data_IF_950245777559
#
_entry.id   IF_950245777559
#
_cell.length_a   1.000
_cell.length_b   1.000
_cell.length_c   1.000
_cell.angle_alpha   90.00
_cell.angle_beta   90.00
_cell.angle_gamma   90.00
#
_symmetry.space_group_name_H-M   'P 1'
#
loop_
_entity.id
_entity.type
_entity.pdbx_description
1 polymer ?
#
# COMPACT_ATOMS: atom_id res chain seq x y z
N UNK A 1 14.50 -41.29 30.99
CA UNK A 1 15.33 -41.66 30.02
C UNK A 1 15.20 -40.36 28.89
N UNK A 2 16.55 -39.41 28.99
CA UNK A 2 16.53 -37.90 28.44
C UNK A 2 16.95 -38.26 27.11
N UNK A 3 16.30 -37.58 26.08
CA UNK A 3 16.68 -38.07 24.37
C UNK A 3 17.76 -37.02 24.26
N UNK A 4 18.73 -37.96 23.39
CA UNK A 4 20.06 -36.88 23.19
C UNK A 4 20.30 -36.55 22.16
N UNK A 5 20.03 -35.16 22.17
CA UNK A 5 20.36 -34.23 20.95
C UNK A 5 21.98 -34.83 19.89
N UNK A 6 21.77 -34.97 18.47
CA UNK A 6 22.77 -35.23 17.53
C UNK A 6 23.62 -33.35 17.98
N UNK A 7 25.19 -34.09 17.92
CA UNK A 7 26.44 -33.11 18.28
C UNK A 7 26.25 -32.75 16.28
N UNK A 8 26.54 -31.03 16.06
CA UNK A 8 26.62 -30.94 14.70
C UNK A 8 28.26 -31.22 14.46
N UNK A 9 28.35 -31.27 12.86
CA UNK A 9 29.84 -31.60 12.85
C UNK A 9 30.74 -30.36 12.67
N UNK A 10 31.83 -30.98 12.84
CA UNK A 10 33.24 -29.79 12.94
C UNK A 10 33.57 -28.82 11.98
N UNK A 11 34.09 -27.76 12.26
CA UNK A 11 34.21 -27.06 11.21
C UNK A 11 35.33 -27.54 10.15
N UNK A 12 35.49 -27.57 9.01
CA UNK A 12 36.32 -27.79 8.04
C UNK A 12 37.56 -27.12 8.28
N UNK A 13 39.11 -27.25 8.21
CA UNK A 13 39.81 -26.63 8.19
C UNK A 13 40.16 -25.93 6.56
N UNK A 14 39.69 -24.65 6.83
CA UNK A 14 39.96 -24.33 5.29
C UNK A 14 39.29 -22.78 4.85
N UNK A 15 38.87 -22.33 6.01
CA UNK A 15 37.78 -20.88 5.88
C UNK A 15 38.63 -20.00 6.42
N UNK A 16 39.85 -19.47 5.55
CA UNK A 16 40.32 -18.03 6.40
C UNK A 16 39.24 -17.18 6.38
N UNK A 17 39.20 -16.59 7.65
CA UNK A 17 38.89 -15.71 7.91
C UNK A 17 39.62 -14.60 7.34
N UNK A 18 38.56 -13.74 6.43
CA UNK A 18 38.93 -12.72 5.73
C UNK A 18 38.50 -11.75 6.34
N UNK A 19 39.31 -11.42 7.37
CA UNK A 19 38.92 -9.57 8.32
C UNK A 19 38.92 -9.02 6.62
N UNK A 20 37.71 -8.52 6.72
CA UNK A 20 37.49 -7.22 5.76
C UNK A 20 37.39 -6.86 7.08
N UNK A 21 38.26 -5.74 7.39
CA UNK A 21 38.49 -4.41 8.62
C UNK A 21 37.69 -3.03 7.42
N UNK A 22 36.40 -2.99 7.58
CA UNK A 22 35.86 -1.97 7.52
C UNK A 22 36.84 -0.86 7.84
N UNK A 23 37.76 -0.34 6.87
CA UNK A 23 38.69 0.75 7.18
C UNK A 23 38.12 1.64 5.93
N UNK A 24 36.50 2.40 6.26
CA UNK A 24 36.00 3.34 5.97
C UNK A 24 35.56 3.92 7.36
N UNK A 25 36.22 4.84 7.83
CA UNK A 25 35.39 5.79 8.93
C UNK A 25 34.32 6.82 7.93
N UNK A 26 32.84 6.31 8.36
CA UNK A 26 32.03 7.39 7.53
C UNK A 26 31.67 8.56 7.88
N UNK A 27 32.59 8.76 9.56
CA UNK A 27 32.33 10.07 10.02
C UNK A 27 32.35 11.31 10.27
N UNK A 28 33.11 11.65 9.35
CA UNK A 28 33.85 13.40 8.88
C UNK A 28 32.90 14.57 7.94
N UNK A 29 31.89 13.85 6.91
CA UNK A 29 31.26 14.87 6.37
C UNK A 29 29.63 14.76 6.21
N UNK A 30 29.07 13.61 6.60
CA UNK A 30 27.63 13.32 6.80
C UNK A 30 27.15 14.22 8.20
N UNK A 31 27.76 13.92 8.80
CA UNK A 31 27.91 15.17 10.01
C UNK A 31 27.30 16.50 10.04
N UNK A 32 28.34 16.95 9.25
CA UNK A 32 27.86 18.54 8.84
C UNK A 32 27.00 19.04 8.33
N UNK A 33 26.66 18.12 6.77
CA UNK A 33 25.82 18.02 5.83
C UNK A 33 24.01 17.89 6.61
N UNK A 34 24.22 16.89 7.51
CA UNK A 34 23.16 16.61 8.28
C UNK A 34 22.64 17.64 9.08
N UNK A 35 23.33 18.77 10.12
CA UNK A 35 23.63 19.38 10.71
C UNK A 35 22.48 21.12 10.00
N UNK A 36 22.97 21.04 8.92
CA UNK A 36 22.86 22.18 7.59
C UNK A 36 21.09 21.49 7.59
N UNK A 37 20.98 20.48 7.04
CA UNK A 37 19.95 20.14 6.66
C UNK A 37 18.75 20.30 7.57
N UNK A 38 19.31 20.01 8.69
CA UNK A 38 18.38 20.11 10.20
C UNK A 38 17.98 21.65 10.22
N UNK A 39 19.08 22.31 10.19
CA UNK A 39 19.07 23.79 10.12
C UNK A 39 17.71 24.52 9.18
N UNK A 40 18.42 23.84 8.06
CA UNK A 40 17.61 24.09 6.85
C UNK A 40 16.05 23.71 6.81
N UNK A 41 15.48 22.61 7.39
CA UNK A 41 14.77 21.68 7.94
C UNK A 41 13.53 23.11 8.62
N UNK A 42 14.50 23.51 9.45
CA UNK A 42 14.03 24.06 11.10
C UNK A 42 13.50 25.84 10.16
N UNK A 43 14.30 26.33 9.02
CA UNK A 43 14.18 27.69 9.18
C UNK A 43 12.85 27.72 7.91
N UNK A 44 12.92 26.52 7.53
CA UNK A 44 11.80 26.21 6.14
C UNK A 44 10.32 25.98 7.06
N UNK A 45 10.14 25.07 8.32
CA UNK A 45 9.23 25.32 9.32
C UNK A 45 8.92 26.90 9.48
N UNK A 46 9.52 27.40 10.21
CA UNK A 46 9.21 28.81 10.80
C UNK A 46 8.92 29.61 9.36
N UNK A 47 9.30 29.82 8.28
CA UNK A 47 9.46 30.41 6.55
C UNK A 47 7.58 29.95 6.52
N UNK A 48 7.32 28.61 6.94
CA UNK A 48 5.87 27.94 6.18
C UNK A 48 4.75 28.72 7.47
N UNK A 49 5.30 29.16 8.74
CA UNK A 49 3.88 29.38 9.76
C UNK A 49 3.79 30.73 9.20
N UNK A 50 4.83 31.89 8.75
CA UNK A 50 4.04 32.88 7.48
C UNK A 50 2.87 32.96 6.34
N UNK A 51 3.22 31.85 5.77
CA UNK A 51 2.29 31.42 5.03
C UNK A 51 0.95 30.37 5.06
N UNK A 52 0.74 30.68 6.23
CA UNK A 52 -0.21 30.01 7.17
C UNK A 52 -1.57 30.87 7.35
N UNK A 53 -2.78 30.94 7.04
CA UNK A 53 -3.89 31.83 6.66
C UNK A 53 -3.96 32.21 8.44
N UNK A 54 -3.56 33.54 8.74
CA UNK A 54 -4.03 34.39 9.53
C UNK A 54 -5.65 34.62 10.12
N UNK A 55 -6.55 34.40 9.02
CA UNK A 55 -7.73 34.88 8.89
C UNK A 55 -8.36 33.80 9.84
N UNK A 56 -8.06 32.05 9.72
CA UNK A 56 -9.12 31.33 10.43
C UNK A 56 -9.76 30.60 9.57
N UNK A 57 -10.16 31.29 8.04
CA UNK A 57 -11.37 31.59 7.12
C UNK A 57 -10.93 30.00 6.35
N UNK A 58 -9.66 29.92 5.88
CA UNK A 58 -8.89 28.82 4.89
C UNK A 58 -8.88 27.43 5.93
N UNK A 59 -9.28 26.82 5.93
CA UNK A 59 -9.26 24.95 6.27
C UNK A 59 -7.83 24.40 5.09
N UNK A 60 -7.12 23.79 5.86
CA UNK A 60 -5.87 23.73 4.94
C UNK A 60 -6.49 22.04 4.38
N UNK A 61 -6.81 22.50 3.12
CA UNK A 61 -7.38 21.16 2.12
C UNK A 61 -6.44 20.22 2.55
N UNK A 62 -6.16 19.36 2.56
CA UNK A 62 -4.94 18.44 2.77
C UNK A 62 -4.65 17.59 1.08
N UNK A 63 -5.11 17.87 0.20
CA UNK A 63 -4.69 17.69 -1.16
C UNK A 63 -5.05 18.64 -2.05
N UNK A 64 -4.32 18.05 -2.88
CA UNK A 64 -4.70 18.81 -4.46
C UNK A 64 -5.58 18.97 -4.97
N UNK A 65 -6.59 20.35 -5.19
CA UNK A 65 -7.83 20.54 -5.96
C UNK A 65 -6.94 21.01 -7.10
N UNK A 66 -7.71 20.16 -8.07
CA UNK A 66 -7.26 20.97 -9.88
C UNK A 66 -8.36 21.84 -9.86
N UNK A 67 -7.35 23.02 -10.17
CA UNK A 67 -8.69 24.25 -11.34
C UNK A 67 -9.53 23.61 -11.94
N UNK A 68 -10.55 24.60 -11.52
CA UNK A 68 -11.30 24.23 -12.24
C UNK A 68 -10.93 24.59 -14.19
N UNK A 69 -10.48 25.18 -14.31
CA UNK A 69 -9.78 25.84 -16.38
C UNK A 69 -8.97 24.29 -16.35
N UNK A 70 -8.68 23.58 -15.77
CA UNK A 70 -7.45 22.46 -15.72
C UNK A 70 -8.27 21.45 -16.15
N UNK A 71 -9.77 21.07 -15.44
CA UNK A 71 -10.64 20.25 -15.83
C UNK A 71 -10.57 19.12 -16.82
N UNK A 72 -10.68 19.89 -17.79
CA UNK A 72 -11.05 19.60 -19.53
C UNK A 72 -9.39 18.63 -19.99
N UNK A 73 -8.51 19.24 -19.23
CA UNK A 73 -7.03 18.88 -19.74
C UNK A 73 -6.57 17.96 -19.28
N UNK A 74 -7.39 17.40 -17.72
CA UNK A 74 -6.77 16.17 -16.71
C UNK A 74 -8.28 15.70 -15.99
N UNK A 75 -8.86 14.88 -17.15
CA UNK A 75 -10.42 14.05 -16.17
C UNK A 75 -9.91 13.89 -15.00
N UNK A 76 -11.23 13.88 -14.47
CA UNK A 76 -10.97 13.28 -13.25
C UNK A 76 -11.05 11.58 -13.40
N UNK A 77 -9.98 10.87 -12.74
CA UNK A 77 -10.23 9.02 -13.41
C UNK A 77 -11.36 8.20 -12.94
N UNK A 78 -12.47 9.05 -11.92
CA UNK A 78 -14.09 8.27 -11.27
C UNK A 78 -14.77 9.10 -12.30
N UNK A 79 -14.69 10.28 -13.32
CA UNK A 79 -15.52 10.84 -13.98
C UNK A 79 -15.54 9.95 -15.37
N UNK A 80 -16.18 8.68 -15.64
CA UNK A 80 -16.96 7.53 -16.02
C UNK A 80 -17.25 8.34 -17.48
N UNK A 81 -16.76 8.27 -18.88
CA UNK A 81 -17.48 8.59 -19.99
C UNK A 81 -18.86 7.93 -20.24
N UNK A 82 -19.82 8.76 -20.57
CA UNK A 82 -21.10 7.83 -20.65
C UNK A 82 -20.75 6.30 -21.46
N UNK A 83 -21.18 5.75 -20.31
CA UNK A 83 -21.21 4.24 -20.72
C UNK A 83 -22.11 3.48 -21.60
N UNK A 84 -22.03 2.49 -22.82
CA UNK A 84 -22.97 1.78 -23.24
C UNK A 84 -24.04 0.85 -22.23
N UNK A 85 -25.48 0.53 -22.70
CA UNK A 85 -26.25 -0.04 -22.26
C UNK A 85 -25.61 -1.23 -22.01
N UNK A 86 -25.12 -1.87 -22.88
CA UNK A 86 -24.33 -3.30 -22.50
C UNK A 86 -23.17 -3.04 -21.02
N UNK A 87 -22.25 -2.25 -21.75
CA UNK A 87 -21.25 -1.79 -20.27
C UNK A 87 -21.51 -1.90 -18.92
N UNK A 88 -22.89 -0.83 -19.09
CA UNK A 88 -23.13 -0.85 -17.63
C UNK A 88 -24.10 -1.82 -17.40
N UNK A 89 -24.67 -2.72 -18.32
CA UNK A 89 -25.43 -3.45 -17.54
C UNK A 89 -24.42 -5.07 -17.23
N UNK A 90 -23.10 -4.96 -17.80
CA UNK A 90 -22.39 -5.77 -17.42
C UNK A 90 -21.25 -5.28 -15.89
N UNK A 91 -21.10 -3.57 -16.20
CA UNK A 91 -20.56 -3.63 -14.74
C UNK A 91 -21.25 -3.68 -13.33
N UNK A 92 -22.78 -3.76 -13.77
CA UNK A 92 -23.93 -3.99 -12.82
C UNK A 92 -24.29 -5.02 -11.83
N UNK A 93 -24.10 -6.71 -13.16
CA UNK A 93 -23.74 -7.33 -12.70
C UNK A 93 -22.64 -7.93 -12.03
N UNK A 94 -21.58 -7.43 -12.23
CA UNK A 94 -20.34 -8.05 -11.44
C UNK A 94 -19.89 -7.10 -10.33
N UNK A 95 -20.75 -5.69 -10.00
CA UNK A 95 -20.27 -4.87 -9.22
C UNK A 95 -20.60 -5.82 -7.73
N UNK A 96 -19.75 -5.71 -6.45
CA UNK A 96 -20.05 -5.93 -5.25
C UNK A 96 -21.83 -5.66 -4.39
N UNK A 97 -22.13 -5.24 -4.97
CA UNK A 97 -23.52 -4.71 -4.33
C UNK A 97 -24.70 -5.43 -5.02
N UNK A 98 -24.04 -5.89 -6.34
CA UNK A 98 -25.16 -7.28 -7.26
C UNK A 98 -25.08 -8.30 -6.20
N UNK A 99 -25.22 -8.89 -5.36
CA UNK A 99 -24.72 -10.03 -4.75
C UNK A 99 -25.95 -11.10 -4.64
N UNK A 100 -25.71 -11.54 -6.15
CA UNK A 100 -26.44 -13.15 -6.77
C UNK A 100 -26.78 -13.51 -5.23
N UNK A 101 -28.37 -13.75 -5.02
CA UNK A 101 -29.33 -14.62 -4.22
C UNK A 101 -29.19 -16.23 -5.09
N UNK A 102 -28.55 -16.38 -5.69
CA UNK A 102 -28.56 -17.91 -6.31
C UNK A 102 -27.23 -17.99 -7.32
N UNK A 103 -26.65 -18.97 -6.86
CA UNK A 103 -25.50 -19.26 -7.92
C UNK A 103 -25.97 -20.88 -8.61
N UNK A 104 -26.01 -20.88 -10.18
CA UNK A 104 -26.14 -22.36 -11.09
C UNK A 104 -25.31 -22.74 -10.60
N UNK A 105 -25.04 -23.92 -10.74
CA UNK A 105 -24.03 -25.21 -11.49
C UNK A 105 -23.91 -25.33 -12.76
N UNK A 106 -23.15 -25.82 -13.35
CA UNK A 106 -23.71 -26.60 -14.88
C UNK A 106 -24.38 -27.39 -15.15
N UNK A 107 -24.52 -28.11 -13.25
CA UNK A 107 -25.29 -29.10 -13.53
C UNK A 107 -26.80 -28.69 -13.84
N UNK A 108 -26.91 -27.68 -13.59
CA UNK A 108 -28.26 -26.65 -13.73
C UNK A 108 -28.60 -26.83 -11.61
N UNK A 109 -27.94 -27.31 -10.74
CA UNK A 109 -28.64 -27.21 -9.23
C UNK A 109 -28.18 -25.64 -9.01
N UNK A 110 -29.61 -25.03 -8.15
CA UNK A 110 -29.30 -23.59 -8.19
C UNK A 110 -28.84 -24.17 -6.20
N UNK A 111 -27.95 -23.25 -6.08
CA UNK A 111 -27.54 -22.81 -4.35
C UNK A 111 -27.75 -21.65 -3.98
N UNK A 112 -28.26 -21.56 -2.82
CA UNK A 112 -28.54 -20.30 -1.66
C UNK A 112 -27.25 -19.48 -1.76
N UNK A 113 -27.54 -18.00 -1.44
CA UNK A 113 -26.31 -17.18 -0.99
C UNK A 113 -25.70 -17.65 0.45
N UNK A 114 -26.47 -18.31 1.01
CA UNK A 114 -26.23 -19.02 2.57
C UNK A 114 -25.24 -20.12 2.25
N UNK A 115 -25.48 -20.92 1.59
CA UNK A 115 -24.79 -22.61 1.07
C UNK A 115 -23.26 -21.96 0.50
N UNK A 116 -23.29 -20.88 -0.97
CA UNK A 116 -22.02 -20.44 -1.06
C UNK A 116 -21.39 -19.85 0.14
N UNK A 117 -21.65 -18.87 0.30
CA UNK A 117 -20.89 -18.38 1.74
C UNK A 117 -20.31 -19.55 2.42
N UNK A 118 -20.64 -20.43 2.82
CA UNK A 118 -20.49 -21.67 3.91
C UNK A 118 -19.20 -22.67 2.59
N UNK A 119 -19.98 -22.60 1.82
CA UNK A 119 -18.42 -23.65 0.90
C UNK A 119 -17.49 -22.26 0.81
N UNK A 120 -17.65 -20.96 0.52
CA UNK A 120 -16.69 -20.35 0.04
C UNK A 120 -15.70 -20.07 1.07
N UNK A 121 -16.03 -19.79 2.39
CA UNK A 121 -15.45 -20.04 3.64
C UNK A 121 -14.83 -21.12 4.31
N UNK A 122 -14.44 -22.14 3.88
CA UNK A 122 -13.93 -23.09 3.53
C UNK A 122 -12.91 -23.37 2.71
N UNK A 123 -13.12 -22.79 1.42
CA UNK A 123 -11.52 -22.58 0.87
C UNK A 123 -10.89 -21.04 1.39
N UNK A 124 -11.11 -20.57 1.88
CA UNK A 124 -10.30 -19.19 2.43
C UNK A 124 -9.57 -19.86 3.58
N UNK A 125 -9.66 -20.44 4.46
CA UNK A 125 -9.16 -20.90 5.41
C UNK A 125 -7.86 -22.15 5.43
N UNK A 126 -7.44 -22.53 3.75
CA UNK A 126 -7.01 -23.63 3.24
C UNK A 126 -5.74 -22.64 3.02
N UNK A 127 -6.10 -21.41 2.09
CA UNK A 127 -4.78 -20.45 1.40
C UNK A 127 -3.73 -20.50 2.21
#
# INVERSE_FOLDING_TARGET
>A
MSPQRPQPPAPYPGEVQGHCIPTHTPFSMENRRSLELDRFYQLTQQQREFYKDKTGTLYPIPYFMLPEEEKEKYPHPLDLPQLSAKTRWHLLRVSPENLHTYQTFPSGKRVTSQEREVRDSFFEYRA
#
